data_IF_928732040685
#
_entry.id   IF_928732040685
#
_cell.length_a   1.000
_cell.length_b   1.000
_cell.length_c   1.000
_cell.angle_alpha   90.00
_cell.angle_beta   90.00
_cell.angle_gamma   90.00
#
_symmetry.space_group_name_H-M   'P 1'
#
loop_
_entity.id
_entity.type
_entity.pdbx_description
1 polymer ?
#
# COMPACT_ATOMS: atom_id res chain seq x y z
N UNK A 1 42.08 0.37 30.67
CA UNK A 1 41.92 -0.18 32.04
C UNK A 1 41.34 -2.09 32.04
N UNK A 2 40.30 -2.40 31.58
CA UNK A 2 40.02 -3.61 31.35
C UNK A 2 40.62 -4.64 30.69
N UNK A 3 41.35 -4.21 29.70
CA UNK A 3 42.09 -4.91 28.70
C UNK A 3 43.65 -5.07 29.49
N UNK A 4 44.31 -4.00 29.82
CA UNK A 4 44.98 -4.11 30.68
C UNK A 4 45.67 -5.35 32.16
N UNK A 5 44.16 -5.41 32.37
CA UNK A 5 44.15 -6.15 33.91
C UNK A 5 43.39 -7.36 33.35
N UNK A 6 43.42 -8.02 31.94
CA UNK A 6 42.57 -8.93 31.78
C UNK A 6 40.93 -9.87 31.58
N UNK A 7 40.48 -9.04 32.24
CA UNK A 7 39.04 -9.10 32.72
C UNK A 7 38.09 -8.23 31.58
N UNK A 8 38.56 -7.84 30.31
CA UNK A 8 38.22 -8.17 29.14
C UNK A 8 37.38 -9.34 28.33
N UNK A 9 35.98 -8.88 28.24
CA UNK A 9 35.43 -10.27 27.12
C UNK A 9 35.98 -10.18 25.65
N UNK A 10 35.84 -11.45 25.12
CA UNK A 10 36.12 -11.65 23.53
C UNK A 10 35.20 -10.44 22.60
N UNK A 11 34.04 -10.10 22.98
CA UNK A 11 33.06 -9.00 22.49
C UNK A 11 33.89 -7.62 22.60
N UNK A 12 33.90 -7.49 23.89
CA UNK A 12 34.75 -5.98 24.15
C UNK A 12 35.97 -5.96 23.42
N UNK A 13 37.23 -7.25 23.44
CA UNK A 13 38.31 -6.43 22.72
C UNK A 13 37.89 -6.63 21.14
N UNK A 14 36.95 -7.36 20.80
CA UNK A 14 36.20 -6.88 19.25
C UNK A 14 36.20 -5.41 19.10
N UNK A 15 35.50 -4.64 19.90
CA UNK A 15 34.87 -3.37 20.34
C UNK A 15 35.88 -2.29 20.42
N UNK A 16 37.24 -2.74 20.84
CA UNK A 16 38.12 -1.83 21.55
C UNK A 16 38.79 -1.72 19.91
N UNK A 17 38.90 -2.81 19.33
CA UNK A 17 39.60 -2.81 17.32
C UNK A 17 38.36 -2.24 16.35
N UNK A 18 37.73 -2.06 16.66
CA UNK A 18 36.23 -1.54 16.12
C UNK A 18 36.00 -2.30 15.12
N UNK A 19 36.00 -3.40 15.42
CA UNK A 19 35.81 -5.07 14.88
C UNK A 19 34.17 -5.11 14.91
N UNK A 20 32.86 -4.53 14.16
CA UNK A 20 31.91 -4.48 14.99
C UNK A 20 31.42 -5.73 14.21
N UNK A 21 30.81 -7.18 14.90
CA UNK A 21 30.11 -8.21 14.30
C UNK A 21 28.61 -7.97 14.77
N UNK A 22 27.67 -6.99 13.86
CA UNK A 22 26.14 -6.74 14.15
C UNK A 22 25.01 -8.21 13.26
N UNK A 23 25.17 -9.11 14.44
CA UNK A 23 23.71 -9.83 14.38
C UNK A 23 22.74 -8.86 13.91
N UNK A 24 22.47 -9.08 12.93
CA UNK A 24 20.72 -8.54 12.61
C UNK A 24 20.21 -9.12 13.12
N UNK A 25 19.28 -8.49 14.13
CA UNK A 25 17.92 -8.90 14.41
C UNK A 25 16.79 -9.28 13.63
N UNK A 26 16.69 -10.81 13.12
CA UNK A 26 15.30 -10.79 11.88
C UNK A 26 14.87 -9.89 12.11
N UNK A 27 13.90 -8.94 11.01
CA UNK A 27 12.26 -8.36 11.78
C UNK A 27 11.49 -9.65 11.24
N UNK A 28 10.45 -9.86 12.51
CA UNK A 28 9.53 -10.43 12.86
C UNK A 28 8.39 -9.79 12.15
N UNK A 29 8.00 -10.67 10.63
CA UNK A 29 6.91 -10.77 10.12
C UNK A 29 5.84 -10.96 11.02
N UNK A 30 5.11 -9.90 11.11
CA UNK A 30 3.85 -10.20 11.75
C UNK A 30 3.14 -10.19 10.63
N UNK A 31 2.34 -11.55 11.14
CA UNK A 31 1.35 -12.45 10.46
C UNK A 31 0.03 -10.95 10.86
N UNK A 32 -0.81 -10.88 9.92
CA UNK A 32 -2.14 -10.18 9.95
C UNK A 32 -2.82 -10.62 10.56
N UNK A 33 -3.29 -10.14 11.38
CA UNK A 33 -4.54 -10.83 12.84
C UNK A 33 -5.42 -11.42 12.35
N UNK A 34 -5.80 -11.48 10.99
CA UNK A 34 -7.11 -12.02 10.33
C UNK A 34 -7.13 -13.34 9.42
N UNK A 35 -6.22 -14.61 10.12
CA UNK A 35 -6.47 -15.67 9.44
C UNK A 35 -7.71 -16.64 10.51
N UNK A 36 -8.81 -15.69 10.67
CA UNK A 36 -10.28 -16.14 11.18
C UNK A 36 -11.06 -16.08 9.47
N UNK A 37 -10.68 -17.55 8.99
CA UNK A 37 -11.70 -18.00 8.22
C UNK A 37 -12.95 -18.35 8.36
N UNK A 38 -14.00 -17.34 8.20
CA UNK A 38 -15.37 -17.88 8.79
C UNK A 38 -16.51 -18.65 7.79
N UNK A 39 -15.63 -18.49 6.57
CA UNK A 39 -16.41 -19.20 5.60
C UNK A 39 -16.09 -21.06 4.77
N UNK A 40 -16.86 -21.44 4.94
CA UNK A 40 -16.64 -22.78 4.16
C UNK A 40 -15.33 -22.64 3.03
N UNK A 41 -14.29 -23.71 3.31
CA UNK A 41 -14.01 -23.39 1.95
C UNK A 41 -14.69 -23.89 0.70
N UNK A 42 -14.16 -23.37 -0.49
CA UNK A 42 -14.88 -23.24 -1.76
C UNK A 42 -13.86 -24.66 -2.28
N UNK A 43 -15.14 -25.42 -3.69
CA UNK A 43 -13.74 -26.09 -4.38
C UNK A 43 -12.88 -25.91 -5.07
N UNK A 44 -12.27 -24.37 -5.26
CA UNK A 44 -11.27 -24.07 -5.62
C UNK A 44 -10.30 -23.65 -4.56
N UNK A 45 -10.89 -23.20 -3.44
CA UNK A 45 -10.11 -23.43 -2.11
C UNK A 45 -9.12 -24.01 -1.68
N UNK A 46 -9.94 -25.77 -1.94
CA UNK A 46 -9.76 -26.59 -1.99
C UNK A 46 -8.27 -27.48 -2.74
N UNK A 47 -8.43 -26.62 -4.00
CA UNK A 47 -7.92 -27.22 -5.41
C UNK A 47 -6.27 -26.29 -4.86
N UNK A 48 -6.51 -25.25 -4.95
CA UNK A 48 -5.53 -23.97 -4.08
C UNK A 48 -4.56 -25.12 -2.89
N UNK A 49 -5.33 -25.31 -1.95
CA UNK A 49 -4.68 -25.94 -0.86
C UNK A 49 -3.98 -27.40 -0.95
N UNK A 50 -4.33 -28.19 -2.08
CA UNK A 50 -4.16 -29.38 -1.95
C UNK A 50 -2.77 -29.26 -2.73
N UNK A 51 -3.19 -28.66 -4.25
CA UNK A 51 -1.56 -28.37 -4.78
C UNK A 51 -0.83 -27.72 -4.41
N UNK A 52 -1.00 -26.32 -4.33
CA UNK A 52 -0.22 -25.39 -4.59
C UNK A 52 0.28 -25.02 -2.39
N UNK A 53 -0.89 -25.32 -2.18
CA UNK A 53 -0.23 -24.36 -0.23
C UNK A 53 0.53 -25.48 0.72
N UNK A 54 -0.54 -26.33 0.82
CA UNK A 54 -0.07 -27.78 1.44
C UNK A 54 1.46 -28.38 1.28
N UNK A 55 2.07 -28.46 -0.23
CA UNK A 55 3.16 -28.82 -0.42
C UNK A 55 4.17 -27.64 -0.53
N UNK A 56 3.92 -26.08 -0.81
CA UNK A 56 5.04 -25.35 -0.40
C UNK A 56 5.35 -25.23 1.08
N UNK A 57 4.33 -25.61 1.82
CA UNK A 57 4.44 -24.88 3.36
C UNK A 57 5.28 -26.19 3.94
N UNK A 58 5.28 -27.57 3.37
CA UNK A 58 5.77 -28.98 3.78
C UNK A 58 7.14 -28.51 3.32
N UNK A 59 7.82 -27.25 2.25
CA UNK A 59 8.91 -27.38 2.27
C UNK A 59 9.62 -26.26 2.64
N UNK A 60 8.88 -25.71 3.03
CA UNK A 60 9.24 -24.10 3.89
C UNK A 60 9.30 -24.83 5.76
N UNK A 61 8.75 -26.10 5.99
CA UNK A 61 8.50 -26.28 7.02
C UNK A 61 9.80 -27.11 6.89
N UNK A 62 10.44 -27.85 6.18
CA UNK A 62 11.42 -28.72 6.37
C UNK A 62 12.81 -27.82 6.42
N UNK A 63 12.92 -26.65 5.73
CA UNK A 63 13.86 -26.25 5.57
C UNK A 63 14.46 -24.80 6.93
N UNK A 64 13.11 -24.33 7.40
CA UNK A 64 13.40 -23.82 8.86
C UNK A 64 13.43 -25.18 9.74
N UNK A 65 13.30 -26.41 9.46
CA UNK A 65 14.12 -27.27 10.55
C UNK A 65 15.63 -27.13 10.18
N UNK A 66 15.86 -27.06 9.33
CA UNK A 66 17.15 -27.36 8.56
C UNK A 66 17.83 -26.19 9.40
N UNK A 67 17.20 -25.15 8.75
CA UNK A 67 18.02 -23.86 9.39
C UNK A 67 18.34 -23.82 11.27
N UNK A 68 17.28 -24.13 11.92
CA UNK A 68 16.96 -24.29 12.98
C UNK A 68 18.06 -24.96 14.25
N UNK A 69 18.90 -26.17 12.99
CA UNK A 69 19.38 -27.09 13.62
C UNK A 69 21.32 -26.41 13.57
N UNK A 70 21.45 -25.54 12.37
CA UNK A 70 22.31 -24.66 12.38
C UNK A 70 22.51 -23.58 13.08
N UNK A 71 21.54 -22.64 13.49
CA UNK A 71 21.71 -21.80 14.48
C UNK A 71 21.77 -22.77 15.86
N UNK A 72 21.40 -23.81 16.10
CA UNK A 72 21.40 -24.55 17.28
C UNK A 72 22.86 -25.02 17.32
N UNK A 73 23.70 -25.72 16.16
CA UNK A 73 25.14 -25.72 15.92
C UNK A 73 25.69 -24.49 16.13
N UNK A 74 25.90 -23.01 16.02
CA UNK A 74 26.29 -21.90 16.04
C UNK A 74 25.94 -21.05 16.98
N UNK A 75 24.92 -21.16 18.22
CA UNK A 75 24.59 -20.68 19.34
C UNK A 75 25.65 -20.68 20.32
N UNK A 76 26.17 -22.30 20.47
CA UNK A 76 27.40 -22.13 21.36
C UNK A 76 28.57 -21.18 21.19
N UNK A 77 29.41 -20.96 19.89
CA UNK A 77 30.18 -19.86 19.69
C UNK A 77 29.61 -18.79 19.67
N UNK A 78 28.04 -18.03 19.69
CA UNK A 78 27.87 -16.58 20.25
C UNK A 78 27.88 -16.79 21.49
N UNK A 79 27.79 -17.56 22.58
CA UNK A 79 28.46 -17.65 23.85
C UNK A 79 30.27 -17.20 24.61
N UNK A 80 30.67 -17.44 23.45
CA UNK A 80 32.38 -17.24 23.41
C UNK A 80 32.38 -15.71 23.27
N UNK A 81 31.84 -15.09 22.81
CA UNK A 81 31.59 -13.66 22.82
C UNK A 81 31.68 -12.48 24.60
N UNK A 82 31.03 -13.67 25.35
CA UNK A 82 30.79 -13.33 26.85
C UNK A 82 31.91 -13.71 27.42
N UNK A 83 32.64 -14.42 27.19
CA UNK A 83 34.04 -15.20 27.62
C UNK A 83 35.01 -14.12 27.80
N UNK A 84 35.94 -14.56 28.83
CA UNK A 84 37.44 -13.84 28.94
C UNK A 84 38.38 -13.92 28.19
N UNK A 85 38.54 -12.64 27.43
CA UNK A 85 40.11 -13.12 26.46
C UNK A 85 40.49 -13.83 26.89
N UNK A 86 41.67 -13.80 28.03
CA UNK A 86 42.40 -14.76 28.25
C UNK A 86 42.29 -16.42 28.79
N UNK A 87 40.45 -16.26 28.82
CA UNK A 87 40.38 -17.43 29.15
C UNK A 87 40.07 -18.51 27.70
N UNK A 88 39.68 -17.86 26.77
CA UNK A 88 39.86 -18.17 25.40
C UNK A 88 40.94 -18.55 24.33
N UNK A 89 42.06 -17.42 24.76
CA UNK A 89 43.12 -16.97 23.98
C UNK A 89 44.27 -16.24 24.88
N UNK A 90 44.68 -17.24 25.69
CA UNK A 90 45.99 -16.28 26.87
C UNK A 90 46.69 -15.79 26.25
N UNK A 91 47.43 -16.50 25.34
CA UNK A 91 48.51 -15.73 24.52
C UNK A 91 48.22 -14.77 23.52
N UNK A 92 47.24 -14.79 22.79
CA UNK A 92 46.98 -13.57 22.50
C UNK A 92 46.77 -12.27 22.80
N UNK A 93 45.96 -12.60 24.25
CA UNK A 93 46.10 -11.49 25.24
C UNK A 93 46.98 -10.79 25.71
N UNK A 94 48.39 -11.99 26.17
CA UNK A 94 49.30 -11.58 26.53
C UNK A 94 50.46 -10.69 25.75
N UNK A 95 50.16 -11.13 24.28
CA UNK A 95 51.16 -10.37 23.12
C UNK A 95 50.53 -8.93 23.12
N UNK A 96 49.38 -8.78 22.62
CA UNK A 96 48.43 -7.84 22.34
C UNK A 96 48.22 -6.59 23.54
N UNK A 97 48.11 -6.83 24.78
CA UNK A 97 48.61 -6.26 25.97
C UNK A 97 49.95 -5.08 25.68
N UNK A 98 50.84 -6.29 25.05
CA UNK A 98 52.41 -5.04 25.21
C UNK A 98 52.53 -4.09 23.68
N UNK A 99 51.41 -4.57 23.45
CA UNK A 99 51.36 -3.64 21.95
C UNK A 99 51.18 -1.94 21.78
N UNK A 100 51.90 -1.31 20.79
CA UNK A 100 50.92 0.14 21.19
C UNK A 100 49.84 0.26 20.36
N UNK A 101 49.56 1.65 20.10
CA UNK A 101 47.99 1.70 19.95
C UNK A 101 47.84 1.48 18.59
N UNK A 102 49.31 1.67 17.62
CA UNK A 102 49.37 1.73 16.22
C UNK A 102 49.11 0.42 15.75
N UNK A 103 49.89 -0.64 16.61
CA UNK A 103 50.16 -1.80 16.31
C UNK A 103 48.79 -2.84 16.66
N UNK A 104 48.13 -1.94 17.89
CA UNK A 104 46.40 -2.72 17.90
C UNK A 104 45.88 -1.96 16.27
N UNK A 105 45.79 -0.95 16.41
CA UNK A 105 44.61 -0.67 15.13
C UNK A 105 45.21 -1.07 14.05
N UNK A 106 46.59 -1.41 13.51
CA UNK A 106 46.65 -2.31 12.55
C UNK A 106 46.22 -3.44 12.27
N UNK A 107 46.35 -4.27 14.07
CA UNK A 107 45.30 -6.00 13.77
C UNK A 107 44.26 -5.64 13.56
N UNK A 108 43.67 -4.51 14.47
CA UNK A 108 42.23 -4.42 14.24
C UNK A 108 41.35 -4.26 12.46
N UNK A 109 42.69 -3.55 11.47
CA UNK A 109 42.01 -3.50 10.51
C UNK A 109 42.54 -4.90 9.49
N UNK A 110 43.31 -5.85 9.82
CA UNK A 110 43.46 -7.02 9.05
C UNK A 110 42.00 -7.90 9.75
N UNK A 111 41.94 -7.64 10.90
CA UNK A 111 40.53 -8.33 11.26
C UNK A 111 39.32 -7.97 10.88
N UNK A 112 39.32 -6.96 10.01
CA UNK A 112 38.00 -6.25 9.59
C UNK A 112 38.24 -7.07 8.16
N UNK A 113 39.65 -6.88 7.53
CA UNK A 113 39.63 -7.38 6.13
C UNK A 113 39.08 -8.96 6.26
N UNK A 114 39.91 -9.72 6.98
CA UNK A 114 38.99 -11.02 7.37
C UNK A 114 37.33 -11.21 7.65
N UNK A 115 37.23 -10.61 8.58
CA UNK A 115 35.58 -10.09 8.47
C UNK A 115 34.89 -10.01 7.23
N UNK A 116 35.45 -8.79 6.73
CA UNK A 116 34.65 -9.14 4.81
C UNK A 116 34.67 -9.88 4.04
N UNK A 117 35.86 -10.93 4.66
CA UNK A 117 35.73 -12.31 3.56
C UNK A 117 34.74 -13.42 4.36
N UNK A 118 34.67 -13.33 5.62
CA UNK A 118 33.56 -14.02 5.63
C UNK A 118 32.46 -13.73 5.54
N UNK A 119 31.99 -12.81 5.44
CA UNK A 119 31.11 -12.10 5.59
C UNK A 119 30.31 -12.10 3.79
N UNK A 120 31.23 -12.07 3.13
CA UNK A 120 31.31 -12.44 1.67
C UNK A 120 30.87 -13.65 1.46
N UNK A 121 31.82 -14.79 1.99
CA UNK A 121 31.26 -16.11 2.11
C UNK A 121 29.99 -16.52 2.57
N UNK A 122 29.35 -15.90 4.07
CA UNK A 122 28.48 -16.18 4.38
C UNK A 122 27.18 -15.73 3.43
N UNK A 123 27.18 -14.99 2.48
CA UNK A 123 26.63 -14.47 1.79
C UNK A 123 26.16 -15.08 0.51
N UNK A 124 27.47 -16.10 -0.05
CA UNK A 124 27.74 -16.88 -1.18
C UNK A 124 26.59 -18.45 -0.21
N UNK A 125 26.75 -18.30 0.98
CA UNK A 125 25.96 -19.81 1.58
C UNK A 125 24.57 -19.94 1.39
N UNK A 126 24.37 -18.28 2.29
CA UNK A 126 23.14 -18.24 1.95
C UNK A 126 21.98 -17.83 0.73
N UNK A 127 23.08 -17.64 -0.24
CA UNK A 127 21.92 -17.37 -1.59
C UNK A 127 22.58 -19.22 -2.24
N UNK A 128 23.52 -20.09 -2.25
CA UNK A 128 23.04 -21.29 -2.78
C UNK A 128 22.36 -21.89 -1.45
N UNK A 129 22.23 -21.75 -0.40
CA UNK A 129 20.85 -22.54 0.41
C UNK A 129 19.65 -21.93 -0.27
N UNK A 130 19.37 -20.59 -0.55
CA UNK A 130 18.03 -19.91 -1.15
C UNK A 130 17.81 -20.55 -2.49
N UNK A 131 18.58 -20.62 -3.30
CA UNK A 131 19.06 -21.03 -4.68
C UNK A 131 18.43 -23.22 -4.42
N UNK A 132 19.30 -23.81 -3.43
CA UNK A 132 18.46 -24.86 -3.15
C UNK A 132 17.26 -25.23 -2.51
N UNK A 133 16.58 -24.31 -1.48
CA UNK A 133 15.12 -23.93 -1.62
C UNK A 133 14.07 -23.74 -3.03
N UNK A 134 14.42 -22.95 -3.36
CA UNK A 134 13.77 -22.68 -4.76
C UNK A 134 13.55 -23.56 -6.11
N UNK A 135 14.88 -24.73 -6.00
CA UNK A 135 15.19 -25.65 -6.76
C UNK A 135 13.84 -26.54 -6.66
N UNK A 136 13.60 -26.68 -5.08
CA UNK A 136 12.67 -28.11 -4.35
C UNK A 136 10.99 -27.58 -4.72
N UNK A 137 11.30 -25.90 -4.63
CA UNK A 137 9.98 -25.66 -4.80
C UNK A 137 9.19 -25.60 -5.95
N UNK A 138 10.39 -25.50 -7.17
CA UNK A 138 10.45 -25.58 -8.35
C UNK A 138 9.91 -27.37 -8.83
N UNK A 139 10.30 -28.18 -8.35
CA UNK A 139 10.85 -29.36 -8.46
C UNK A 139 9.26 -29.89 -8.02
N UNK A 140 8.20 -29.34 -6.87
CA UNK A 140 7.62 -29.56 -6.17
C UNK A 140 6.31 -29.26 -6.64
N UNK A 141 6.03 -28.28 -7.50
CA UNK A 141 5.51 -27.41 -8.37
C UNK A 141 5.14 -27.92 -9.87
N UNK A 142 6.20 -28.61 -10.26
CA UNK A 142 6.15 -29.07 -11.24
C UNK A 142 5.70 -30.30 -11.08
N UNK A 143 5.90 -31.39 -9.98
CA UNK A 143 5.10 -32.80 -10.22
C UNK A 143 3.93 -32.74 -9.73
N UNK A 144 3.32 -31.60 -8.62
CA UNK A 144 1.94 -30.98 -8.32
C UNK A 144 1.15 -30.73 -9.51
N UNK A 145 1.69 -30.25 -10.65
CA UNK A 145 1.41 -30.09 -12.07
C UNK A 145 0.93 -30.80 -13.27
N UNK A 146 2.17 -32.24 -13.00
CA UNK A 146 2.02 -33.49 -13.65
C UNK A 146 0.97 -34.42 -13.22
N UNK A 147 0.25 -34.17 -11.58
CA UNK A 147 -0.35 -34.67 -11.23
C UNK A 147 -2.03 -34.38 -11.49
N UNK A 148 -1.74 -33.23 -11.63
CA UNK A 148 -3.31 -32.47 -11.95
C UNK A 148 -3.49 -32.84 -13.48
N UNK A 149 -2.79 -32.23 -14.38
CA UNK A 149 -2.86 -32.70 -15.79
C UNK A 149 -3.10 -34.33 -16.05
N UNK A 150 -2.85 -35.26 -15.19
CA UNK A 150 -2.83 -36.57 -15.50
C UNK A 150 -4.02 -36.67 -14.46
N UNK A 151 -4.84 -35.78 -13.78
CA UNK A 151 -6.53 -36.41 -13.30
C UNK A 151 -7.13 -35.55 -14.05
N UNK A 152 -7.11 -34.37 -14.88
CA UNK A 152 -7.81 -33.74 -15.94
C UNK A 152 -7.83 -34.20 -16.90
N UNK A 153 -7.02 -35.22 -17.66
CA UNK A 153 -7.02 -36.32 -18.47
C UNK A 153 -7.81 -37.32 -18.21
N UNK A 154 -8.28 -38.10 -16.80
CA UNK A 154 -8.76 -39.08 -16.63
C UNK A 154 -10.40 -38.48 -16.80
N UNK A 155 -10.52 -37.34 -16.01
CA UNK A 155 -11.76 -36.99 -16.40
C UNK A 155 -12.78 -36.44 -17.28
N UNK A 156 -11.10 -36.05 -18.64
CA UNK A 156 -11.81 -35.82 -19.79
C UNK A 156 -12.21 -37.17 -20.84
N UNK A 157 -11.60 -38.36 -20.19
CA UNK A 157 -11.53 -39.68 -20.52
C UNK A 157 -13.18 -40.03 -20.46
N UNK A 158 -13.41 -39.94 -18.85
CA UNK A 158 -15.22 -40.30 -18.37
C UNK A 158 -16.11 -39.09 -18.84
N UNK A 159 -15.88 -37.84 -19.10
CA UNK A 159 -16.83 -37.33 -20.05
C UNK A 159 -17.04 -37.67 -21.05
N UNK A 160 -16.02 -38.31 -22.11
CA UNK A 160 -16.14 -38.30 -23.66
C UNK A 160 -16.55 -39.77 -23.38
N UNK A 161 -16.79 -40.73 -22.58
CA UNK A 161 -17.42 -41.87 -22.08
C UNK A 161 -18.93 -41.86 -21.73
N UNK A 162 -19.24 -41.04 -20.87
CA UNK A 162 -20.89 -40.63 -20.99
C UNK A 162 -21.35 -39.93 -21.70
N UNK A 163 -20.40 -39.02 -22.73
CA UNK A 163 -21.46 -38.34 -23.86
C UNK A 163 -21.75 -39.79 -24.92
N UNK A 164 -20.96 -40.53 -25.27
CA UNK A 164 -21.18 -41.93 -26.11
C UNK A 164 -21.93 -42.30 -25.20
N UNK A 165 -22.27 -42.69 -24.24
CA UNK A 165 -23.80 -43.55 -23.71
C UNK A 165 -25.03 -42.59 -24.30
N UNK A 166 -24.48 -41.36 -24.37
CA UNK A 166 -25.71 -40.16 -24.14
C UNK A 166 -26.04 -40.51 -25.42
N UNK A 167 -25.43 -40.69 -26.75
CA UNK A 167 -25.66 -40.88 -28.15
C UNK A 167 -26.36 -41.97 -28.43
N UNK A 168 -25.95 -43.08 -27.59
CA UNK A 168 -26.79 -44.71 -27.62
C UNK A 168 -27.98 -44.59 -27.47
N UNK A 169 -28.29 -43.89 -26.25
CA UNK A 169 -29.42 -43.82 -25.30
C UNK A 169 -30.07 -42.65 -26.52
N UNK A 170 -30.02 -41.55 -27.52
CA UNK A 170 -30.98 -41.23 -27.83
C UNK A 170 -31.43 -42.00 -29.25
N UNK A 171 -30.19 -43.08 -29.89
CA UNK A 171 -30.37 -42.96 -30.69
C UNK A 171 -31.87 -44.66 -30.91
N UNK A 172 -31.48 -45.00 -29.40
CA UNK A 172 -32.66 -46.07 -29.05
C UNK A 172 -33.94 -45.38 -29.24
N UNK A 173 -34.65 -44.41 -28.63
CA UNK A 173 -35.78 -43.69 -28.70
C UNK A 173 -36.14 -43.15 -30.18
N UNK A 174 -35.30 -42.91 -30.90
CA UNK A 174 -35.48 -42.73 -32.12
C UNK A 174 -35.99 -43.64 -32.89
N UNK A 175 -35.55 -45.40 -32.56
CA UNK A 175 -35.61 -45.61 -33.52
C UNK A 175 -37.01 -46.66 -32.85
N UNK A 176 -37.88 -46.21 -31.26
CA UNK A 176 -38.85 -46.30 -30.54
C UNK A 176 -40.13 -45.94 -31.58
N UNK A 177 -39.63 -44.84 -31.65
CA UNK A 177 -40.51 -43.53 -32.69
C UNK A 177 -41.22 -43.72 -34.09
N UNK A 178 -40.02 -44.54 -34.80
CA UNK A 178 -40.35 -45.14 -36.03
C UNK A 178 -41.35 -46.08 -36.63
N UNK A 179 -41.53 -46.67 -35.40
CA UNK A 179 -42.27 -48.87 -35.81
C UNK A 179 -43.32 -48.26 -35.01
N UNK A 180 -44.43 -47.21 -34.83
CA UNK A 180 -45.66 -46.94 -34.57
C UNK A 180 -46.16 -45.88 -35.61
N UNK A 181 -45.72 -45.82 -36.57
CA UNK A 181 -45.94 -44.16 -37.39
C UNK A 181 -47.36 -44.60 -38.41
N UNK A 182 -47.99 -46.07 -38.92
CA UNK A 182 -48.90 -45.92 -39.99
C UNK A 182 -50.09 -46.49 -39.24
N UNK A 183 -50.60 -45.92 -37.93
CA UNK A 183 -51.92 -45.58 -37.94
C UNK A 183 -52.36 -44.25 -37.68
N UNK A 184 -51.97 -43.07 -38.35
CA UNK A 184 -52.59 -41.64 -38.05
C UNK A 184 -53.37 -41.50 -39.31
N UNK A 185 -53.44 -41.67 -40.27
CA UNK A 185 -53.70 -41.45 -41.60
C UNK A 185 -55.70 -40.97 -41.36
N UNK A 186 -56.26 -41.17 -40.98
CA UNK A 186 -57.86 -41.40 -40.98
C UNK A 186 -58.35 -40.09 -39.98
N UNK A 187 -58.56 -39.27 -39.01
CA UNK A 187 -58.70 -38.36 -38.12
C UNK A 187 -58.96 -36.90 -38.55
N UNK A 188 -60.29 -36.30 -38.91
CA UNK A 188 -60.75 -35.38 -39.31
C UNK A 188 -59.96 -34.18 -38.13
N UNK A 189 -59.56 -34.58 -36.85
CA UNK A 189 -58.00 -33.93 -36.15
C UNK A 189 -56.84 -33.42 -36.30
N UNK A 190 -56.94 -33.46 -37.92
CA UNK A 190 -55.56 -33.07 -38.79
C UNK A 190 -55.98 -31.87 -39.15
N UNK A 191 -57.13 -31.28 -39.62
CA UNK A 191 -57.40 -30.15 -39.33
C UNK A 191 -57.48 -29.14 -38.18
N UNK A 192 -57.64 -29.71 -37.13
CA UNK A 192 -57.50 -28.97 -35.61
C UNK A 192 -56.01 -29.13 -35.23
N UNK A 193 -55.82 -30.07 -35.75
CA UNK A 193 -53.82 -30.02 -35.66
C UNK A 193 -53.17 -29.29 -36.12
N UNK A 194 -53.57 -28.91 -37.68
CA UNK A 194 -52.94 -27.70 -38.87
C UNK A 194 -53.17 -26.79 -37.79
N UNK A 195 -54.37 -26.04 -37.33
CA UNK A 195 -54.42 -25.00 -36.64
C UNK A 195 -53.78 -24.47 -35.66
N UNK A 196 -53.76 -25.91 -34.63
CA UNK A 196 -52.77 -25.80 -33.14
C UNK A 196 -51.44 -26.17 -33.82
N UNK A 197 -50.84 -26.04 -34.70
CA UNK A 197 -49.48 -26.10 -35.49
C UNK A 197 -49.19 -25.04 -35.58
N UNK A 198 -49.99 -23.88 -36.04
CA UNK A 198 -49.74 -22.56 -36.52
C UNK A 198 -50.03 -21.81 -35.01
N UNK A 199 -50.51 -21.78 -34.25
CA UNK A 199 -50.81 -21.92 -32.57
C UNK A 199 -49.38 -22.25 -31.90
N UNK A 200 -48.86 -23.43 -31.94
CA UNK A 200 -47.99 -23.95 -31.78
C UNK A 200 -46.49 -22.59 -32.07
N UNK A 201 -46.56 -22.63 -33.39
CA UNK A 201 -45.55 -21.67 -34.53
C UNK A 201 -45.46 -20.10 -34.30
N UNK A 202 -46.82 -19.63 -33.87
CA UNK A 202 -46.76 -18.46 -32.95
C UNK A 202 -46.18 -17.91 -31.63
N UNK A 203 -46.61 -18.94 -30.94
CA UNK A 203 -46.00 -19.32 -29.54
C UNK A 203 -44.41 -19.63 -29.19
N UNK A 204 -44.40 -20.71 -30.47
CA UNK A 204 -42.65 -20.45 -30.54
C UNK A 204 -41.74 -19.29 -30.54
N UNK A 205 -42.65 -18.37 -31.45
CA UNK A 205 -41.84 -17.52 -32.32
C UNK A 205 -42.18 -16.14 -30.70
N UNK A 206 -43.09 -16.23 -30.41
CA UNK A 206 -42.80 -15.35 -28.80
C UNK A 206 -42.36 -15.63 -28.01
N UNK A 207 -41.95 -17.06 -27.61
CA UNK A 207 -41.18 -17.57 -26.33
C UNK A 207 -39.69 -17.00 -27.14
N UNK A 208 -39.16 -17.27 -28.27
CA UNK A 208 -37.87 -17.01 -29.41
C UNK A 208 -37.71 -15.55 -28.70
N UNK A 209 -38.96 -14.46 -29.13
CA UNK A 209 -38.38 -12.96 -28.87
C UNK A 209 -38.51 -12.69 -27.24
N UNK A 210 -39.04 -13.53 -26.26
CA UNK A 210 -38.66 -13.11 -25.04
C UNK A 210 -37.33 -13.54 -24.41
N UNK A 211 -36.93 -14.62 -24.66
CA UNK A 211 -36.27 -15.33 -24.67
C UNK A 211 -34.58 -14.57 -25.17
N UNK A 212 -34.84 -14.15 -26.39
CA UNK A 212 -33.80 -12.94 -26.79
C UNK A 212 -33.56 -11.40 -26.20
N UNK A 213 -34.82 -11.74 -25.40
CA UNK A 213 -34.96 -10.41 -24.80
C UNK A 213 -34.05 -10.33 -23.23
N UNK A 214 -34.68 -11.71 -22.28
CA UNK A 214 -34.05 -12.15 -21.50
C UNK A 214 -32.29 -12.34 -21.53
N UNK A 215 -32.06 -12.36 -22.79
CA UNK A 215 -30.38 -12.86 -23.14
C UNK A 215 -29.71 -11.43 -23.12
N UNK A 216 -30.80 -10.65 -23.43
CA UNK A 216 -30.10 -9.10 -23.87
C UNK A 216 -30.15 -8.49 -22.12
N UNK A 217 -30.97 -8.71 -21.39
CA UNK A 217 -31.41 -8.13 -20.46
C UNK A 217 -29.54 -9.02 -19.25
N UNK A 218 -29.87 -10.39 -19.47
CA UNK A 218 -28.77 -11.24 -18.91
C UNK A 218 -27.15 -10.31 -19.34
N UNK A 219 -26.79 -9.81 -20.83
CA UNK A 219 -26.15 -8.89 -20.98
C UNK A 219 -25.74 -7.81 -20.21
N UNK A 220 -26.81 -6.91 -20.39
CA UNK A 220 -26.63 -6.08 -19.75
C UNK A 220 -26.69 -5.91 -18.53
N UNK A 221 -27.05 -6.93 -17.41
CA UNK A 221 -26.81 -6.58 -16.32
C UNK A 221 -25.64 -7.41 -15.58
N UNK A 222 -24.80 -8.15 -16.55
CA UNK A 222 -23.32 -8.47 -16.69
C UNK A 222 -22.86 -7.55 -16.82
N UNK A 223 -22.94 -6.48 -17.71
CA UNK A 223 -22.08 -5.33 -17.77
C UNK A 223 -22.25 -4.19 -16.88
N UNK A 224 -22.93 -4.09 -15.83
CA UNK A 224 -23.57 -3.47 -15.31
C UNK A 224 -22.91 -3.82 -13.71
N UNK A 225 -22.93 -5.50 -13.47
CA UNK A 225 -21.84 -6.16 -12.40
C UNK A 225 -21.14 -6.14 -12.84
N UNK A 226 -20.30 -5.83 -13.92
CA UNK A 226 -18.31 -5.56 -13.87
C UNK A 226 -18.30 -4.44 -13.71
N UNK A 227 -19.51 -3.06 -14.12
CA UNK A 227 -19.09 -2.09 -14.01
C UNK A 227 -18.63 -1.18 -12.31
N UNK A 228 -20.12 -2.11 -11.80
CA UNK A 228 -19.95 -2.01 -10.25
C UNK A 228 -19.04 -2.65 -9.49
N UNK A 229 -18.31 -3.87 -10.13
CA UNK A 229 -17.21 -4.37 -9.85
C UNK A 229 -15.96 -3.58 -9.84
N UNK A 230 -15.71 -2.97 -11.11
CA UNK A 230 -14.52 -2.11 -11.25
C UNK A 230 -14.58 -0.94 -10.31
N UNK A 231 -15.93 -0.39 -10.10
CA UNK A 231 -15.88 0.60 -9.13
C UNK A 231 -15.42 0.61 -8.07
N UNK A 232 -16.00 -0.38 -7.73
CA UNK A 232 -15.68 -0.76 -6.06
C UNK A 232 -14.54 -1.09 -5.53
N UNK A 233 -13.62 -1.50 -6.61
CA UNK A 233 -12.21 -1.91 -6.88
C UNK A 233 -11.41 -0.24 -6.47
N UNK A 234 -11.78 0.13 -7.38
CA UNK A 234 -11.30 1.92 -7.39
C UNK A 234 -11.53 2.19 -6.66
N UNK A 235 -12.39 2.36 -5.42
CA UNK A 235 -13.01 2.56 -4.38
C UNK A 235 -12.27 2.26 -3.25
N UNK A 236 -11.73 0.64 -3.21
CA UNK A 236 -10.94 0.30 -2.60
C UNK A 236 -9.75 -0.17 -2.35
N UNK A 237 -9.26 0.30 -3.76
CA UNK A 237 -7.99 0.67 -4.22
C UNK A 237 -7.30 1.89 -4.27
N UNK A 238 -8.11 3.15 -3.59
CA UNK A 238 -7.84 4.61 -3.70
C UNK A 238 -8.99 4.95 -2.46
N UNK A 239 -8.42 4.65 -1.30
CA UNK A 239 -9.20 5.57 -0.34
C UNK A 239 -9.51 6.78 -0.37
N UNK A 240 -10.44 7.18 -1.09
CA UNK A 240 -11.08 8.63 -1.74
C UNK A 240 -11.41 9.80 -0.37
N UNK A 241 -11.96 8.69 0.45
CA UNK A 241 -13.07 9.41 1.62
C UNK A 241 -12.22 9.95 2.77
N UNK A 242 -11.09 11.46 2.78
CA UNK A 242 -10.60 12.20 3.68
C UNK A 242 -11.04 12.27 5.26
N UNK A 243 -12.38 11.81 5.29
CA UNK A 243 -13.15 11.70 6.09
C UNK A 243 -13.98 10.31 6.51
N UNK A 244 -14.12 10.13 7.90
CA UNK A 244 -14.86 9.08 8.61
C UNK A 244 -15.90 9.55 9.65
N UNK A 245 -17.36 8.98 9.38
CA UNK A 245 -18.07 9.44 10.24
C UNK A 245 -18.15 8.73 11.61
N UNK A 246 -17.72 9.32 12.91
CA UNK A 246 -17.45 9.38 14.22
C UNK A 246 -18.82 8.78 14.90
N UNK A 247 -20.07 9.87 14.79
CA UNK A 247 -21.31 9.59 15.20
C UNK A 247 -22.45 9.98 14.19
N UNK A 248 -22.91 9.63 14.30
CA UNK A 248 -24.22 9.77 13.33
C UNK A 248 -25.76 9.42 14.08
N UNK A 249 -26.63 10.89 14.97
CA UNK A 249 -27.80 10.84 15.07
C UNK A 249 -28.49 11.35 14.72
N UNK A 250 -30.16 11.81 15.58
CA UNK A 250 -31.11 12.61 15.34
C UNK A 250 -30.80 13.88 15.18
N UNK A 251 -29.81 14.24 16.39
CA UNK A 251 -29.87 16.07 16.56
C UNK A 251 -28.49 16.19 15.75
N UNK A 252 -27.10 15.43 15.28
CA UNK A 252 -25.91 15.55 14.89
C UNK A 252 -25.67 14.20 14.39
N UNK A 253 -24.44 15.04 13.20
CA UNK A 253 -23.78 13.98 12.56
C UNK A 253 -22.02 14.77 12.77
N UNK A 254 -20.86 13.44 13.08
CA UNK A 254 -19.46 14.30 13.22
C UNK A 254 -18.77 13.59 12.16
N UNK A 255 -17.91 14.16 12.02
CA UNK A 255 -16.91 14.11 10.67
C UNK A 255 -15.73 13.98 11.18
N UNK A 256 -14.59 13.23 10.99
CA UNK A 256 -13.28 12.96 11.32
C UNK A 256 -12.28 13.43 10.27
N UNK A 257 -11.29 14.03 9.82
CA UNK A 257 -10.27 14.11 9.26
C UNK A 257 -9.19 14.28 9.77
N UNK A 258 -8.07 14.05 8.88
CA UNK A 258 -6.68 14.05 9.01
C UNK A 258 -6.18 12.79 10.59
N UNK A 259 -6.92 11.58 10.33
CA UNK A 259 -7.00 10.83 11.23
C UNK A 259 -7.41 10.91 12.71
N UNK A 260 -8.39 11.38 12.93
CA UNK A 260 -9.25 12.34 14.24
C UNK A 260 -8.40 13.40 14.61
N UNK A 261 -8.23 14.40 13.94
CA UNK A 261 -7.29 15.40 14.82
C UNK A 261 -7.87 17.05 14.04
N UNK A 262 -8.91 17.00 13.41
CA UNK A 262 -9.74 17.98 12.80
C UNK A 262 -11.04 17.42 12.86
N UNK A 263 -12.34 17.87 13.40
CA UNK A 263 -13.22 17.51 13.75
C UNK A 263 -14.45 18.45 13.04
N UNK A 264 -15.65 18.00 12.66
CA UNK A 264 -16.43 18.57 11.68
C UNK A 264 -17.76 17.87 12.68
N UNK A 265 -18.28 18.88 13.10
CA UNK A 265 -19.62 18.73 13.83
C UNK A 265 -21.23 19.52 13.13
N UNK A 266 -21.88 18.65 13.09
CA UNK A 266 -22.85 19.20 12.17
C UNK A 266 -24.32 19.28 12.72
N UNK A 267 -24.96 19.92 13.12
CA UNK A 267 -25.99 19.94 13.98
C UNK A 267 -27.33 20.33 13.32
N UNK A 268 -27.70 19.29 12.92
CA UNK A 268 -29.27 18.97 12.49
C UNK A 268 -30.22 20.16 13.42
N UNK A 269 -31.45 20.10 12.29
CA UNK A 269 -32.85 21.00 12.92
C UNK A 269 -33.69 20.12 13.08
N UNK A 270 -35.03 20.27 13.59
CA UNK A 270 -36.00 19.21 14.27
C UNK A 270 -36.06 18.95 12.88
N UNK A 271 -36.62 17.08 13.22
CA UNK A 271 -36.87 16.19 12.96
C UNK A 271 -38.30 16.35 11.68
N UNK A 272 -38.66 16.22 10.81
CA UNK A 272 -39.35 16.11 9.91
C UNK A 272 -40.40 14.81 9.89
N UNK A 273 -41.53 15.00 9.79
CA UNK A 273 -42.88 13.87 10.47
C UNK A 273 -42.20 12.97 9.34
N UNK A 274 -41.77 11.70 10.12
CA UNK A 274 -41.80 10.51 9.09
C UNK A 274 -40.30 10.28 8.97
N UNK A 275 -39.38 10.81 9.45
CA UNK A 275 -38.05 10.44 8.96
C UNK A 275 -37.77 9.92 10.08
N UNK A 276 -37.54 8.93 10.49
CA UNK A 276 -37.33 8.48 11.75
C UNK A 276 -35.64 8.26 12.40
N UNK A 277 -34.97 8.18 10.64
CA UNK A 277 -33.19 8.12 10.81
C UNK A 277 -33.01 9.29 10.52
N UNK A 278 -33.06 10.41 9.75
CA UNK A 278 -32.21 11.83 9.48
C UNK A 278 -31.76 11.78 8.05
N UNK A 279 -32.65 10.76 7.45
CA UNK A 279 -32.21 10.72 5.91
C UNK A 279 -32.68 11.60 4.60
N UNK A 280 -33.87 12.60 5.26
CA UNK A 280 -34.68 13.36 4.45
C UNK A 280 -33.28 14.89 4.03
N UNK A 281 -32.95 14.58 2.81
CA UNK A 281 -32.03 15.62 2.15
C UNK A 281 -32.54 16.85 2.26
N UNK A 282 -33.86 17.24 2.56
CA UNK A 282 -34.69 18.72 2.78
C UNK A 282 -34.06 19.08 4.29
N UNK A 283 -33.97 18.50 5.17
CA UNK A 283 -33.39 18.49 6.58
C UNK A 283 -32.53 20.03 6.27
N UNK A 284 -32.77 21.21 7.50
CA UNK A 284 -31.91 21.94 7.68
C UNK A 284 -30.80 21.93 8.53
N UNK A 285 -29.79 22.36 8.32
CA UNK A 285 -28.94 22.18 9.10
C UNK A 285 -28.94 23.74 9.98
N UNK A 286 -28.42 23.10 11.05
CA UNK A 286 -28.54 24.81 12.22
C UNK A 286 -26.88 25.21 12.58
N UNK A 287 -26.12 24.19 12.33
CA UNK A 287 -24.62 24.98 12.70
C UNK A 287 -23.53 23.80 11.99
N UNK A 288 -22.52 24.59 12.07
CA UNK A 288 -21.40 23.56 11.42
C UNK A 288 -20.41 23.69 12.10
N UNK A 289 -19.46 23.35 12.99
CA UNK A 289 -18.49 23.50 13.48
C UNK A 289 -17.37 22.73 13.68
N UNK A 290 -16.38 23.66 13.42
CA UNK A 290 -14.79 22.80 13.32
C UNK A 290 -14.29 23.17 14.50
N UNK A 291 -13.38 21.88 14.91
CA UNK A 291 -12.75 21.76 15.98
C UNK A 291 -11.22 21.06 15.73
N UNK A 292 -10.18 21.35 15.88
CA UNK A 292 -8.98 20.93 16.11
C UNK A 292 -8.40 20.59 17.72
N UNK A 293 -8.15 19.25 17.14
CA UNK A 293 -7.28 18.09 18.22
C UNK A 293 -5.93 18.27 18.34
N UNK A 294 -5.13 18.56 17.67
CA UNK A 294 -3.89 18.70 17.30
C UNK A 294 -3.13 18.99 18.80
N UNK A 295 -2.05 18.63 19.18
CA UNK A 295 -1.51 19.68 20.09
C UNK A 295 -0.14 19.80 19.52
N UNK A 296 -0.49 21.46 19.09
CA UNK A 296 0.45 22.00 18.78
C UNK A 296 1.94 22.29 19.44
N UNK A 297 2.08 21.75 20.57
CA UNK A 297 3.50 21.87 21.22
C UNK A 297 4.38 20.38 21.14
N UNK A 298 3.46 19.11 21.05
CA UNK A 298 4.27 18.01 20.68
C UNK A 298 3.88 17.87 19.32
N UNK A 299 3.02 18.12 18.26
CA UNK A 299 3.44 17.82 17.26
C UNK A 299 4.38 18.67 16.42
N UNK A 300 4.50 17.73 14.95
CA UNK A 300 5.82 17.94 14.14
C UNK A 300 5.33 19.12 13.50
N UNK A 301 6.24 20.54 13.44
CA UNK A 301 6.27 21.91 12.51
C UNK A 301 5.37 21.49 11.19
N UNK A 302 5.46 20.49 10.37
CA UNK A 302 4.52 20.33 9.20
C UNK A 302 3.25 19.98 9.47
N UNK A 303 2.76 19.04 10.41
CA UNK A 303 1.00 18.80 10.95
C UNK A 303 0.82 20.03 11.93
N UNK A 304 1.32 21.15 12.53
CA UNK A 304 1.09 22.65 13.22
C UNK A 304 0.74 23.57 11.77
N UNK A 305 1.86 23.04 10.30
CA UNK A 305 1.43 24.01 9.64
C UNK A 305 0.54 23.07 8.46
N UNK A 306 -0.40 22.07 8.52
CA UNK A 306 -1.36 21.19 7.51
C UNK A 306 -2.59 21.87 8.68
N UNK A 307 -2.75 22.12 9.71
CA UNK A 307 -3.51 22.38 10.61
C UNK A 307 -3.93 23.86 10.58
N UNK A 308 -3.05 24.35 10.31
CA UNK A 308 -3.22 25.93 10.24
C UNK A 308 -4.23 26.32 8.94
N UNK A 309 -3.35 25.93 7.68
CA UNK A 309 -3.50 25.93 6.11
C UNK A 309 -5.35 25.64 6.34
N UNK A 310 -5.50 24.74 6.98
CA UNK A 310 -7.13 24.11 6.75
C UNK A 310 -7.86 25.07 7.84
N UNK A 311 -7.76 25.65 8.62
CA UNK A 311 -8.12 26.36 9.34
C UNK A 311 -7.90 27.72 9.02
N UNK A 312 -7.15 27.90 8.12
CA UNK A 312 -7.76 29.47 7.64
C UNK A 312 -8.67 29.35 6.29
N UNK A 313 -8.15 28.20 5.79
CA UNK A 313 -9.51 28.14 4.84
C UNK A 313 -10.87 28.36 5.14
N UNK A 314 -11.49 27.39 6.09
CA UNK A 314 -12.27 27.33 7.20
C UNK A 314 -12.91 28.47 7.47
N UNK A 315 -11.70 29.52 7.87
CA UNK A 315 -11.99 30.91 8.43
C UNK A 315 -12.45 32.11 6.72
N UNK A 316 -11.79 31.70 5.87
CA UNK A 316 -11.96 32.65 4.75
C UNK A 316 -12.96 32.24 4.57
N UNK A 317 -13.67 31.26 4.19
CA UNK A 317 -15.01 30.63 3.79
C UNK A 317 -16.06 31.92 4.51
N UNK A 318 -16.39 32.50 5.51
CA UNK A 318 -17.36 32.63 6.11
C UNK A 318 -18.32 32.01 6.72
N UNK A 319 -19.28 32.31 6.74
CA UNK A 319 -20.63 31.52 6.99
C UNK A 319 -20.85 30.16 6.43
N UNK A 320 -20.52 29.05 6.88
CA UNK A 320 -20.36 27.64 6.65
C UNK A 320 -21.83 27.46 6.37
N UNK A 321 -23.06 27.99 7.43
CA UNK A 321 -24.80 27.72 7.57
C UNK A 321 -25.25 28.48 6.18
N UNK A 322 -24.31 29.41 5.38
CA UNK A 322 -25.07 29.83 4.26
C UNK A 322 -24.86 28.73 3.35
N UNK A 323 -24.01 28.53 3.12
CA UNK A 323 -23.79 27.83 1.95
C UNK A 323 -23.85 26.10 2.40
N UNK A 324 -24.19 25.66 3.57
CA UNK A 324 -24.88 24.23 3.63
C UNK A 324 -25.91 24.51 4.29
N UNK A 325 -27.62 25.40 3.78
CA UNK A 325 -28.74 25.36 4.76
C UNK A 325 -29.34 24.26 4.91
N UNK A 326 -29.35 22.70 3.89
CA UNK A 326 -30.35 21.89 4.40
C UNK A 326 -28.95 20.55 3.84
N UNK A 327 -28.82 19.17 4.51
CA UNK A 327 -28.81 18.08 4.52
C UNK A 327 -27.76 17.76 2.92
N UNK A 328 -28.72 18.09 1.87
CA UNK A 328 -28.95 18.06 0.44
C UNK A 328 -27.28 18.50 -0.26
N UNK A 329 -26.67 20.04 0.50
CA UNK A 329 -25.51 20.49 0.49
C UNK A 329 -24.31 20.12 1.16
N UNK A 330 -24.63 18.93 2.06
CA UNK A 330 -23.44 18.59 2.82
C UNK A 330 -22.47 17.74 2.12
N UNK A 331 -22.68 16.73 1.38
CA UNK A 331 -21.97 16.09 0.14
C UNK A 331 -21.19 17.01 -0.09
N UNK A 332 -21.52 18.07 -0.63
CA UNK A 332 -20.28 19.29 -1.53
C UNK A 332 -19.39 19.89 -0.46
N UNK A 333 -20.05 20.33 1.09
CA UNK A 333 -19.11 20.86 1.62
C UNK A 333 -17.95 19.72 2.34
N UNK A 334 -18.81 18.73 2.19
CA UNK A 334 -17.32 17.67 2.63
C UNK A 334 -16.52 17.61 1.73
N UNK A 335 -17.03 17.30 0.80
CA UNK A 335 -16.04 17.41 -0.51
C UNK A 335 -15.25 18.62 -0.52
N UNK A 336 -15.63 19.48 -0.85
CA UNK A 336 -14.63 21.21 -1.14
C UNK A 336 -13.68 20.87 0.25
N UNK A 337 -14.06 20.58 1.74
CA UNK A 337 -12.99 20.42 2.66
C UNK A 337 -12.12 19.00 2.69
N UNK A 338 -12.81 18.14 2.28
CA UNK A 338 -11.37 17.05 1.73
C UNK A 338 -10.63 17.59 0.56
N UNK A 339 -10.79 18.15 -0.42
CA UNK A 339 -10.02 18.40 -1.09
C UNK A 339 -8.95 19.60 -0.59
N UNK A 340 -9.17 20.44 -0.18
CA UNK A 340 -8.14 21.33 0.96
C UNK A 340 -7.16 20.09 2.16
N UNK A 341 -7.77 19.41 2.75
CA UNK A 341 -7.50 18.15 3.61
C UNK A 341 -6.35 17.69 2.75
N UNK A 342 -6.61 17.01 1.88
CA UNK A 342 -5.92 16.41 1.05
C UNK A 342 -4.55 16.70 0.36
N UNK A 343 -5.05 18.16 -0.06
CA UNK A 343 -3.86 18.97 -0.72
C UNK A 343 -2.78 19.61 0.36
N UNK A 344 -3.69 19.96 1.56
CA UNK A 344 -2.89 20.23 2.67
C UNK A 344 -1.55 19.06 3.33
N UNK A 345 -2.29 17.57 3.28
CA UNK A 345 -1.83 16.76 3.80
C UNK A 345 -0.33 16.44 2.92
N UNK A 346 -0.57 16.84 1.85
CA UNK A 346 0.83 16.03 0.45
C UNK A 346 1.29 16.94 0.67
N UNK A 347 1.06 18.65 1.05
CA UNK A 347 1.97 19.58 1.72
C UNK A 347 3.33 19.20 2.81
N UNK A 348 2.46 18.96 3.92
CA UNK A 348 2.88 18.11 4.67
C UNK A 348 4.32 16.90 4.55
N UNK A 349 3.40 16.15 3.85
CA UNK A 349 4.37 15.22 3.31
C UNK A 349 5.54 15.76 2.60
N UNK A 350 5.32 16.66 1.86
CA UNK A 350 6.44 17.04 0.81
C UNK A 350 7.53 17.75 2.02
N UNK A 351 7.03 18.58 2.92
CA UNK A 351 8.00 19.36 3.60
C UNK A 351 8.74 18.21 4.81
N UNK A 352 7.88 17.49 5.20
CA UNK A 352 8.70 16.52 5.90
C UNK A 352 9.82 15.69 4.97
N UNK A 353 9.06 15.58 3.94
CA UNK A 353 10.30 15.33 3.05
C UNK A 353 12.05 15.89 3.00
N UNK A 354 11.40 17.36 2.74
CA UNK A 354 12.71 18.38 2.22
C UNK A 354 13.46 18.09 3.98
N UNK A 355 12.93 18.04 5.18
CA UNK A 355 13.37 18.23 6.28
C UNK A 355 14.40 16.86 6.43
N UNK A 356 13.65 15.51 5.85
CA UNK A 356 14.58 14.51 6.29
C UNK A 356 15.67 14.34 4.74
N UNK A 357 14.90 14.49 3.58
CA UNK A 357 16.37 14.35 2.64
C UNK A 357 16.65 15.83 2.03
N UNK A 358 16.16 16.69 2.07
CA UNK A 358 17.04 18.05 1.96
C UNK A 358 18.51 18.29 1.41
N UNK A 359 19.46 17.55 2.12
CA UNK A 359 20.56 17.65 1.95
C UNK A 359 21.61 16.98 0.98
N UNK A 360 20.21 16.59 0.20
CA UNK A 360 20.63 15.37 -1.31
C UNK A 360 20.45 17.28 -2.35
N UNK A 361 19.64 18.03 -2.05
CA UNK A 361 19.34 18.77 -3.05
C UNK A 361 20.33 19.85 -2.66
N UNK A 362 21.42 20.17 -1.62
CA UNK A 362 22.26 21.20 -0.94
C UNK A 362 21.16 21.97 -0.16
N UNK A 363 20.17 21.64 0.02
CA UNK A 363 19.37 22.28 1.22
C UNK A 363 19.21 21.86 2.72
N UNK A 364 19.95 22.65 3.51
CA UNK A 364 20.79 23.03 4.49
C UNK A 364 19.94 22.72 5.83
N UNK A 365 18.81 23.52 5.77
CA UNK A 365 17.21 23.70 6.53
C UNK A 365 16.56 24.22 6.32
N UNK A 366 15.40 23.22 6.65
CA UNK A 366 13.77 23.70 6.47
C UNK A 366 13.38 24.60 7.85
N UNK A 367 12.88 25.13 7.92
CA UNK A 367 12.29 25.97 9.03
C UNK A 367 10.93 26.62 8.76
N UNK A 368 9.62 26.44 9.52
CA UNK A 368 8.53 26.85 9.37
C UNK A 368 8.05 27.73 10.42
N UNK A 369 7.80 28.80 10.28
CA UNK A 369 6.86 30.12 10.81
C UNK A 369 5.45 30.47 10.50
N UNK A 370 4.43 30.00 10.92
CA UNK A 370 3.11 30.54 11.13
C UNK A 370 2.70 29.45 9.92
N UNK A 371 2.70 30.35 8.53
CA UNK A 371 2.47 29.45 7.36
C UNK A 371 3.27 29.73 6.31
N UNK A 372 4.27 30.13 6.97
CA UNK A 372 5.76 30.87 5.66
C UNK A 372 6.73 29.35 6.05
N UNK A 373 7.12 29.13 5.27
CA UNK A 373 8.32 27.73 4.89
C UNK A 373 9.47 28.69 4.55
N UNK A 374 10.69 28.31 5.31
CA UNK A 374 11.98 29.13 5.09
C UNK A 374 12.82 28.20 4.75
N UNK A 375 13.65 27.78 3.65
CA UNK A 375 14.49 27.03 2.99
C UNK A 375 15.90 27.72 2.66
N UNK A 376 16.72 27.28 3.62
CA UNK A 376 18.00 27.82 3.10
C UNK A 376 18.98 26.54 2.72
N UNK A 377 19.59 27.25 1.90
CA UNK A 377 20.08 26.30 0.70
C UNK A 377 21.68 27.10 0.96
N UNK A 378 22.55 25.77 0.73
CA UNK A 378 23.72 26.04 0.71
C UNK A 378 24.95 25.53 -0.04
N UNK A 379 25.47 25.64 -1.06
CA UNK A 379 26.64 25.03 -2.00
C UNK A 379 27.91 25.55 -2.37
N UNK A 380 28.77 24.76 -1.26
CA UNK A 380 30.18 25.04 -1.43
C UNK A 380 30.84 25.62 -2.79
N UNK A 381 30.35 24.40 -4.16
CA UNK A 381 31.05 24.02 -5.45
C UNK A 381 30.37 25.42 -5.90
N UNK A 382 29.06 25.95 -5.20
CA UNK A 382 28.30 26.90 -6.72
C UNK A 382 28.92 28.38 -6.27
N UNK A 383 29.50 28.50 -4.59
CA UNK A 383 29.82 29.90 -3.65
C UNK A 383 28.59 30.43 -3.69
N UNK A 384 27.54 29.79 -3.50
CA UNK A 384 26.31 30.19 -2.77
C UNK A 384 25.91 29.52 -1.15
N UNK A 385 25.52 30.64 -0.53
CA UNK A 385 24.07 30.48 0.31
C UNK A 385 23.20 31.90 0.47
N UNK A 386 22.03 31.35 0.41
CA UNK A 386 20.79 31.98 0.49
C UNK A 386 19.52 31.02 0.98
N UNK A 387 18.46 31.40 1.57
CA UNK A 387 17.11 31.59 2.32
C UNK A 387 16.19 31.87 1.44
N UNK A 388 15.29 31.18 0.75
CA UNK A 388 13.88 31.37 0.19
C UNK A 388 13.25 31.26 1.32
N UNK A 389 12.23 32.13 1.41
CA UNK A 389 11.09 32.59 2.03
C UNK A 389 9.50 32.30 1.56
N UNK A 390 9.00 31.09 1.39
CA UNK A 390 8.01 30.93 1.02
C UNK A 390 6.03 31.20 1.61
N UNK A 391 5.99 31.55 1.79
CA UNK A 391 4.08 32.30 2.63
C UNK A 391 3.35 30.95 1.93
N UNK A 392 2.78 30.04 2.51
CA UNK A 392 2.11 29.17 1.90
C UNK A 392 0.82 29.72 2.16
N UNK A 393 -0.69 29.19 1.83
CA UNK A 393 -2.22 29.49 1.97
C UNK A 393 -2.79 28.07 1.22
N UNK A 394 -3.88 28.01 1.98
CA UNK A 394 -4.68 26.97 1.53
C UNK A 394 -5.01 26.56 0.05
N UNK A 395 -4.85 27.56 -0.96
CA UNK A 395 -5.32 27.24 -2.57
C UNK A 395 -3.92 26.27 -3.26
N UNK A 396 -2.54 26.30 -2.09
CA UNK A 396 -1.55 25.56 -3.28
C UNK A 396 -2.15 23.96 -2.72
N UNK A 397 -1.13 23.28 -3.78
CA UNK A 397 -0.17 23.54 -4.97
C UNK A 397 -0.97 24.19 -6.52
N UNK A 398 -1.99 24.57 -6.24
CA UNK A 398 -2.71 25.34 -7.60
C UNK A 398 -2.37 26.68 -7.64
N UNK A 399 -1.54 27.67 -7.03
CA UNK A 399 -1.06 28.69 -7.65
C UNK A 399 -0.03 28.94 -7.21
N UNK A 400 0.64 29.59 -8.31
CA UNK A 400 2.01 30.02 -7.99
C UNK A 400 2.61 30.42 -6.24
N UNK A 401 3.57 30.16 -5.74
CA UNK A 401 3.70 31.04 -4.54
C UNK A 401 4.44 32.02 -4.34
N UNK A 402 4.05 33.02 -3.51
CA UNK A 402 4.66 34.36 -3.81
C UNK A 402 6.22 33.81 -3.19
N UNK A 403 7.04 34.20 -3.30
CA UNK A 403 8.38 33.76 -2.44
C UNK A 403 9.01 35.30 -2.40
N UNK A 404 10.36 35.82 -1.16
CA UNK A 404 11.27 36.44 -0.52
C UNK A 404 12.58 35.71 -0.78
N UNK A 405 13.83 35.65 -1.19
CA UNK A 405 14.68 35.91 -1.31
C UNK A 405 16.09 36.71 -0.44
N UNK A 406 16.84 35.85 0.74
CA UNK A 406 17.77 36.87 1.30
C UNK A 406 18.84 35.63 1.17
N UNK A 407 19.54 36.86 0.50
CA UNK A 407 21.08 36.28 -0.24
C UNK A 407 22.03 36.70 1.10
N UNK A 408 23.10 35.40 1.67
CA UNK A 408 23.83 35.36 2.31
C UNK A 408 25.00 35.41 1.78
N UNK A 409 25.63 34.63 0.64
CA UNK A 409 27.30 34.67 -0.03
C UNK A 409 26.53 34.30 -1.75
N UNK A 410 27.51 34.63 -2.02
CA UNK A 410 27.19 34.63 -4.16
C UNK A 410 26.53 35.44 -4.45
N UNK A 411 26.50 35.15 -5.88
CA UNK A 411 25.47 36.31 -6.65
C UNK A 411 23.72 35.55 -7.01
N UNK A 412 23.22 35.10 -6.06
CA UNK A 412 22.39 34.28 -6.47
C UNK A 412 20.72 35.13 -5.48
N UNK A 413 20.48 35.85 -6.37
CA UNK A 413 19.05 36.92 -5.76
C UNK A 413 17.85 36.30 -6.36
N UNK A 414 17.09 37.33 -6.29
CA UNK A 414 15.13 37.47 -6.49
C UNK A 414 15.40 37.07 -8.03
N UNK A 415 16.33 37.63 -8.80
CA UNK A 415 16.23 37.39 -10.70
C UNK A 415 16.71 35.77 -10.84
N UNK A 416 17.18 35.45 -9.98
CA UNK A 416 17.48 34.21 -10.94
C UNK A 416 16.65 33.07 -10.19
N UNK A 417 16.28 33.39 -9.04
CA UNK A 417 15.44 32.45 -8.28
C UNK A 417 14.19 32.11 -8.75
N UNK A 418 13.49 33.36 -9.46
CA UNK A 418 11.97 33.73 -10.34
C UNK A 418 12.26 33.46 -11.08
N UNK A 419 13.51 33.60 -12.21
CA UNK A 419 13.62 32.35 -13.82
C UNK A 419 13.24 31.34 -12.73
N UNK A 420 13.97 30.34 -12.38
CA UNK A 420 13.69 28.96 -12.04
C UNK A 420 12.30 28.69 -11.76
N UNK A 421 11.74 29.77 -10.86
CA UNK A 421 10.40 29.11 -9.98
C UNK A 421 9.45 29.47 -11.03
N UNK A 422 9.15 30.55 -11.87
CA UNK A 422 8.33 30.62 -13.03
C UNK A 422 8.52 29.34 -14.41
N UNK A 423 9.61 29.18 -14.07
CA UNK A 423 9.91 27.72 -15.50
C UNK A 423 8.66 26.47 -14.53
N UNK A 424 8.56 26.01 -13.52
CA UNK A 424 8.16 24.81 -12.62
C UNK A 424 6.43 24.77 -12.67
N UNK A 425 6.10 24.02 -13.09
CA UNK A 425 4.61 23.96 -13.44
C UNK A 425 3.78 23.55 -11.62
N UNK A 426 2.93 24.67 -11.48
CA UNK A 426 2.12 24.30 -10.42
C UNK A 426 1.38 22.87 -10.35
N UNK A 427 1.09 22.57 -8.91
CA UNK A 427 0.05 21.05 -9.17
C UNK A 427 1.08 19.77 -8.15
N UNK A 428 0.75 19.29 -8.60
CA UNK A 428 1.19 17.70 -7.54
C UNK A 428 2.78 17.72 -6.94
N UNK A 429 3.30 18.04 -6.05
CA UNK A 429 4.33 18.02 -5.27
C UNK A 429 4.97 19.41 -5.96
N UNK A 430 4.57 20.38 -5.81
CA UNK A 430 5.42 21.72 -6.14
C UNK A 430 6.52 22.15 -5.26
N UNK A 431 6.56 21.93 -4.11
CA UNK A 431 7.58 22.45 -3.56
C UNK A 431 8.76 21.66 -3.52
N UNK A 432 8.49 20.28 -3.71
CA UNK A 432 9.77 19.05 -3.89
C UNK A 432 10.00 19.71 -5.43
N UNK A 433 9.24 19.99 -6.32
CA UNK A 433 9.64 20.47 -7.85
C UNK A 433 10.57 21.41 -7.85
N UNK A 434 9.69 22.79 -7.16
CA UNK A 434 10.69 23.96 -6.64
C UNK A 434 12.10 23.67 -6.11
N UNK A 435 12.03 23.04 -4.97
CA UNK A 435 13.64 22.63 -4.61
C UNK A 435 14.37 21.73 -5.73
N UNK A 436 13.85 20.84 -6.05
CA UNK A 436 14.72 20.36 -7.42
C UNK A 436 15.15 21.07 -8.29
N UNK A 437 14.45 22.13 -8.52
CA UNK A 437 14.94 23.34 -9.80
C UNK A 437 16.02 23.89 -9.53
N UNK A 438 15.72 24.78 -8.27
CA UNK A 438 16.92 24.97 -7.67
C UNK A 438 18.16 24.41 -7.53
N UNK A 439 18.11 23.15 -6.93
CA UNK A 439 19.20 22.64 -6.87
C UNK A 439 19.60 22.30 -8.74
N UNK A 440 19.08 22.02 -9.29
CA UNK A 440 19.59 21.53 -10.68
C UNK A 440 20.21 22.68 -11.41
N UNK A 441 19.58 23.98 -11.45
CA UNK A 441 19.72 25.33 -12.58
C UNK A 441 21.00 26.34 -11.48
N UNK A 442 20.70 26.46 -10.21
CA UNK A 442 21.91 27.43 -9.89
C UNK A 442 22.68 26.80 -8.40
N UNK A 443 22.17 25.12 -8.40
CA UNK A 443 23.53 24.99 -7.15
C UNK A 443 24.96 23.47 -7.52
N UNK A 444 24.88 22.83 -9.23
CA UNK A 444 25.15 22.51 -9.74
C UNK A 444 26.12 22.44 -10.03
N UNK A 445 26.45 23.81 -10.80
CA UNK A 445 27.25 23.99 -11.58
C UNK A 445 28.02 25.38 -11.21
N UNK A 446 29.63 25.35 -11.06
CA UNK A 446 29.97 26.68 -10.80
C UNK A 446 29.87 27.20 -11.83
N UNK A 447 29.02 29.13 -11.30
CA UNK A 447 29.06 29.91 -12.02
C UNK A 447 29.95 31.04 -12.41
#
# INVERSE_FOLDING_TARGET
QKFQSGAITVGEFFRLLQVHVLIQKPRHSHLPANCAVSAAPTPEDLLYSQYIHRPKLRIYEEDCQALTRIIDELKPYAKVQDQLLVNVNRSLWEVMRTCSDEELKNFGAELNKMKSYFTKESKILAHNEKETLYSKLLQSAQEQHRNLQSRIEKVDDLLQEAESCLVALESAVLCFSLFFSPFLSFFPFLLELESLKAQEEELQRELSEMEAEDEQMLVQMEEFKQTEKSCRELLEKYDFTEWEITEWNEQQAVFDFLYDSVELTVVFGPPIDGDDFGEDLSRTIVSLNFESFLDEEQAPPSSCLVHRLIFLFIESQGNWQEKCPTLYYLPQVLHDISLVVSRCKSLGEEVEFLERWGGKFNLLKTEIKDTEVKLLFSASAAFAKFELSLPLSASYPSAPLPFSVQTRIGNIGEKEVSAVLSSVPVGHRYLRRIVTSIHQNLLQNPR
#
